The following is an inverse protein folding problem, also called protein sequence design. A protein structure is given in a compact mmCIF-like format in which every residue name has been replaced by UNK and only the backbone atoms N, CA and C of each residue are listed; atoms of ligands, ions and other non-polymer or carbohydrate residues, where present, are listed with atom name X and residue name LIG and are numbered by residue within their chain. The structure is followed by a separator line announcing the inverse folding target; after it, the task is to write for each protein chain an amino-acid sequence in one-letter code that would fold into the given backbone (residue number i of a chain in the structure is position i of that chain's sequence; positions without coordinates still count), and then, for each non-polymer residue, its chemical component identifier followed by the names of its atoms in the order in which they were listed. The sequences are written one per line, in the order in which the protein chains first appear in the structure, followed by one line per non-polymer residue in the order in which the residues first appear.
data_IF_431437868636
#
_entry.id   IF_431437868636
#
_cell.length_a   1.000
_cell.length_b   1.000
_cell.length_c   1.000
_cell.angle_alpha   90.00
_cell.angle_beta   90.00
_cell.angle_gamma   90.00
#
_symmetry.space_group_name_H-M   'P 1'
#
loop_
_entity.id
_entity.type
_entity.pdbx_description
1 polymer ?
#
# COMPACT_ATOMS: atom_id res chain seq x y z
N UNK A 1 -1.26 16.88 -15.55
CA UNK A 1 -0.55 18.27 -15.80
C UNK A 1 0.74 18.35 -14.79
N UNK A 2 1.93 19.06 -15.55
CA UNK A 2 3.18 19.04 -14.18
C UNK A 2 3.23 19.65 -12.97
N UNK A 3 4.31 18.99 -11.69
CA UNK A 3 4.45 19.61 -10.79
C UNK A 3 4.50 21.21 -10.67
N UNK A 4 5.35 21.94 -11.75
CA UNK A 4 5.52 23.26 -11.51
C UNK A 4 4.02 24.17 -11.78
N UNK A 5 2.91 23.44 -13.33
CA UNK A 5 1.73 24.12 -13.50
C UNK A 5 0.98 23.94 -12.53
N UNK A 6 0.82 23.20 -11.35
CA UNK A 6 0.23 22.45 -10.65
C UNK A 6 0.09 23.76 -9.57
N UNK A 7 1.24 23.94 -9.12
CA UNK A 7 1.57 24.69 -8.08
C UNK A 7 1.63 26.13 -8.59
N UNK A 8 1.43 26.22 -9.59
CA UNK A 8 0.63 27.97 -10.23
C UNK A 8 -0.68 28.34 -9.63
N UNK A 9 -1.19 27.10 -10.28
CA UNK A 9 -2.66 27.19 -10.45
C UNK A 9 -3.57 26.58 -9.59
N UNK A 10 -2.80 25.82 -8.18
CA UNK A 10 -3.27 26.01 -6.85
C UNK A 10 -3.48 26.71 -5.93
N UNK A 11 -2.27 27.98 -6.65
CA UNK A 11 -1.99 29.17 -5.66
C UNK A 11 -0.95 28.76 -4.35
N UNK A 12 -0.30 27.59 -4.49
CA UNK A 12 0.52 27.54 -3.05
C UNK A 12 2.05 27.75 -3.96
N UNK A 13 2.30 29.07 -3.75
CA UNK A 13 3.68 29.85 -3.92
C UNK A 13 4.86 28.89 -3.57
N UNK A 14 4.96 28.19 -2.22
CA UNK A 14 5.80 28.01 -1.53
C UNK A 14 5.92 26.33 -2.35
N UNK A 15 7.49 26.20 -2.48
CA UNK A 15 7.46 24.82 -3.42
C UNK A 15 7.74 23.96 -1.92
N UNK A 16 8.40 23.94 -1.15
CA UNK A 16 8.33 22.92 0.26
C UNK A 16 6.68 22.50 0.40
N UNK A 17 5.84 23.38 0.62
CA UNK A 17 4.52 23.07 1.52
C UNK A 17 3.53 22.66 -0.42
N UNK A 18 3.95 22.88 -0.92
CA UNK A 18 3.30 22.18 -2.52
C UNK A 18 3.72 21.04 -2.40
N UNK A 19 5.07 20.53 -2.60
CA UNK A 19 5.48 19.16 -2.54
C UNK A 19 5.38 18.65 -1.54
N UNK A 20 4.98 18.60 -0.33
CA UNK A 20 4.41 18.27 0.87
C UNK A 20 3.07 18.00 0.80
N UNK A 21 2.10 18.59 0.23
CA UNK A 21 0.49 18.41 0.12
C UNK A 21 0.74 17.83 -1.16
N UNK A 22 1.46 17.47 -1.83
CA UNK A 22 1.10 16.74 -3.18
C UNK A 22 1.79 15.05 -2.68
N UNK A 23 2.60 14.98 -1.76
CA UNK A 23 2.58 13.82 -1.32
C UNK A 23 1.82 13.56 -0.22
N UNK A 24 0.99 14.16 0.09
CA UNK A 24 -0.06 13.53 1.09
C UNK A 24 -0.87 12.80 0.19
N UNK A 25 -1.35 13.87 -0.89
CA UNK A 25 -2.46 13.45 -1.81
C UNK A 25 -2.15 11.71 -2.03
N UNK A 26 -0.55 11.78 -2.90
CA UNK A 26 -0.15 10.55 -3.03
C UNK A 26 -0.29 9.41 -1.95
N UNK A 27 0.10 10.10 -1.21
CA UNK A 27 -0.01 8.47 -0.30
C UNK A 27 -1.59 8.30 0.18
N UNK A 28 -2.52 9.18 0.12
CA UNK A 28 -3.65 8.83 0.22
C UNK A 28 -4.07 8.38 -1.05
N UNK A 29 -3.48 8.33 -1.92
CA UNK A 29 -4.01 7.87 -3.49
C UNK A 29 -4.95 8.66 -4.14
N UNK A 30 -4.76 9.69 -3.92
CA UNK A 30 -5.96 10.90 -4.51
C UNK A 30 -5.32 11.18 -5.88
N UNK A 31 -4.34 11.22 -6.14
CA UNK A 31 -3.37 11.54 -6.81
C UNK A 31 -2.29 10.61 -7.52
N UNK A 32 -1.81 10.50 -8.73
CA UNK A 32 -1.16 9.85 -9.20
C UNK A 32 -0.21 10.17 -10.37
N UNK A 33 1.27 9.59 -10.43
CA UNK A 33 1.89 10.00 -11.74
C UNK A 33 1.14 9.64 -12.68
N UNK A 34 0.83 9.93 -13.44
CA UNK A 34 0.20 9.12 -14.99
C UNK A 34 1.83 9.12 -15.94
N UNK A 35 2.63 9.93 -15.92
CA UNK A 35 3.52 9.61 -16.87
C UNK A 35 4.80 10.68 -16.08
N UNK A 36 6.12 10.35 -16.62
CA UNK A 36 7.47 10.54 -16.11
C UNK A 36 8.26 10.94 -17.03
N UNK A 37 8.58 12.39 -17.35
CA UNK A 37 8.96 13.51 -18.47
C UNK A 37 10.46 14.20 -17.78
N UNK A 38 10.92 13.66 -18.40
CA UNK A 38 12.43 13.94 -18.39
C UNK A 38 13.41 15.35 -18.74
N UNK A 39 12.55 15.87 -19.82
CA UNK A 39 13.27 16.78 -20.51
C UNK A 39 11.93 18.01 -20.65
N UNK A 40 12.02 19.47 -20.09
CA UNK A 40 13.30 19.71 -20.24
C UNK A 40 13.83 19.79 -18.60
N UNK A 41 13.24 19.13 -18.02
CA UNK A 41 13.51 18.96 -16.56
C UNK A 41 12.65 17.42 -16.02
N UNK A 42 13.23 16.98 -15.24
CA UNK A 42 12.56 15.97 -14.63
C UNK A 42 11.56 16.31 -14.03
N UNK A 43 10.33 15.53 -14.33
CA UNK A 43 9.05 16.12 -13.70
C UNK A 43 8.06 14.80 -13.85
N UNK A 44 6.87 14.65 -12.95
CA UNK A 44 5.74 13.52 -12.73
C UNK A 44 4.60 14.91 -13.78
N UNK A 45 3.48 13.83 -14.96
CA UNK A 45 2.24 14.78 -15.03
C UNK A 45 1.74 13.97 -14.03
N UNK A 46 1.09 14.96 -13.14
CA UNK A 46 -0.35 13.91 -12.60
C UNK A 46 -1.33 14.14 -12.71
N UNK A 47 -2.29 13.16 -12.37
CA UNK A 47 -3.74 13.12 -12.42
C UNK A 47 -4.41 12.11 -11.20
N UNK A 48 -5.74 12.51 -11.39
CA UNK A 48 -6.43 11.63 -10.45
C UNK A 48 -6.35 10.31 -10.42
N UNK A 49 -6.13 9.55 -9.16
CA UNK A 49 -6.39 8.42 -8.97
C UNK A 49 -7.46 8.00 -9.88
N UNK A 50 -8.42 8.05 -9.67
CA UNK A 50 -10.29 7.87 -9.94
C UNK A 50 -9.61 8.11 -11.46
N UNK A 51 -9.47 8.56 -12.06
CA UNK A 51 -8.88 8.51 -13.93
C UNK A 51 -8.26 7.63 -14.10
N UNK A 52 -7.28 6.88 -13.12
CA UNK A 52 -6.44 5.74 -14.12
C UNK A 52 -7.37 4.35 -13.30
N UNK A 53 -8.01 4.53 -12.26
CA UNK A 53 -8.14 3.20 -11.52
C UNK A 53 -9.92 3.69 -11.23
N UNK A 54 -10.72 3.90 -12.30
CA UNK A 54 -12.56 4.30 -12.14
C UNK A 54 -12.77 2.45 -11.56
N UNK A 55 -12.36 1.82 -12.08
CA UNK A 55 -13.40 0.29 -11.40
C UNK A 55 -12.74 -0.37 -10.21
N UNK A 56 -11.83 -0.07 -9.45
CA UNK A 56 -11.06 -0.33 -8.33
C UNK A 56 -11.56 0.59 -7.25
N UNK A 57 -11.67 2.12 -7.51
CA UNK A 57 -12.02 2.96 -6.73
C UNK A 57 -12.85 3.57 -6.38
N UNK A 58 -13.88 2.60 -7.06
CA UNK A 58 -15.55 3.09 -7.25
C UNK A 58 -15.88 1.42 -7.00
N UNK A 59 -15.34 1.12 -6.45
CA UNK A 59 -15.67 -0.38 -5.66
C UNK A 59 -16.20 -0.47 -4.14
N UNK A 60 -17.55 -0.69 -3.69
CA UNK A 60 -17.30 -0.70 -2.06
C UNK A 60 -16.31 -1.42 -1.16
N UNK A 61 -15.53 -1.75 -0.57
CA UNK A 61 -15.00 -2.35 0.00
C UNK A 61 -14.98 -2.47 1.50
N UNK A 62 -15.75 -3.21 1.84
CA UNK A 62 -16.00 -3.71 3.30
C UNK A 62 -14.68 -3.29 4.14
N UNK A 63 -14.42 -2.87 5.27
CA UNK A 63 -13.47 -2.99 6.23
C UNK A 63 -12.30 -4.00 6.80
N UNK A 64 -13.45 -5.05 6.94
CA UNK A 64 -12.72 -6.80 7.21
C UNK A 64 -12.16 -6.87 6.48
N UNK A 65 -13.19 -6.78 4.50
CA UNK A 65 -12.29 -7.51 3.74
C UNK A 65 -10.95 -6.84 3.36
N UNK A 66 -10.64 -5.85 3.58
CA UNK A 66 -9.42 -4.87 3.33
C UNK A 66 -8.62 -5.35 4.23
N UNK A 67 -8.56 -5.43 5.45
CA UNK A 67 -7.73 -6.28 6.46
C UNK A 67 -7.10 -7.38 6.08
N UNK A 68 -8.50 -8.34 6.08
CA UNK A 68 -8.01 -9.72 5.91
C UNK A 68 -6.87 -9.57 4.07
N UNK A 69 -7.62 -8.53 3.09
CA UNK A 69 -6.44 -8.95 1.56
C UNK A 69 -5.05 -8.49 2.08
N UNK A 70 -4.84 -7.02 2.51
CA UNK A 70 -3.82 -6.70 3.23
C UNK A 70 -2.90 -7.68 3.93
N UNK A 71 -3.47 -8.21 4.63
CA UNK A 71 -2.74 -9.38 5.41
C UNK A 71 -2.75 -10.40 4.35
N UNK A 72 -3.19 -10.81 3.58
CA UNK A 72 -3.33 -12.38 3.01
C UNK A 72 -2.24 -11.58 2.00
N UNK A 73 -1.92 -10.79 1.36
CA UNK A 73 -1.26 -10.32 0.31
C UNK A 73 0.40 -10.19 0.84
N UNK A 74 0.60 -9.69 2.68
CA UNK A 74 1.50 -9.52 2.85
C UNK A 74 2.17 -10.99 3.17
N UNK A 75 1.12 -12.06 3.78
CA UNK A 75 1.31 -13.46 4.27
C UNK A 75 1.82 -14.32 3.03
N UNK A 76 1.20 -14.24 1.81
CA UNK A 76 1.55 -14.74 0.82
C UNK A 76 2.99 -14.42 0.05
N UNK A 77 3.47 -13.52 0.47
CA UNK A 77 4.91 -12.81 -0.09
C UNK A 77 5.87 -13.21 1.17
N UNK A 78 5.52 -12.67 2.41
CA UNK A 78 6.45 -13.37 3.69
C UNK A 78 6.27 -14.74 4.00
N UNK A 79 5.55 -15.37 3.86
CA UNK A 79 5.39 -16.81 4.59
C UNK A 79 5.10 -16.71 5.92
N UNK A 80 5.38 -15.21 6.79
CA UNK A 80 5.57 -15.37 7.79
C UNK A 80 4.70 -13.79 8.48
N UNK A 81 4.46 -13.69 9.92
CA UNK A 81 4.38 -12.08 10.39
C UNK A 81 4.78 -12.21 11.46
N UNK A 82 5.94 -11.68 11.68
CA UNK A 82 5.85 -10.92 13.68
C UNK A 82 5.26 -10.05 13.94
N UNK A 83 5.87 -9.76 15.55
CA UNK A 83 4.39 -8.82 15.84
C UNK A 83 4.71 -7.26 15.62
N UNK A 84 3.71 -7.44 14.90
CA UNK A 84 3.89 -5.33 14.73
C UNK A 84 4.05 -5.31 13.32
N UNK A 85 4.82 -6.74 12.76
CA UNK A 85 5.08 -6.44 11.40
C UNK A 85 4.48 -5.63 10.04
N UNK A 86 3.24 -6.72 10.55
CA UNK A 86 2.32 -6.30 9.30
C UNK A 86 1.99 -4.56 9.47
N UNK A 87 1.43 -4.20 10.76
CA UNK A 87 1.13 -2.92 11.07
C UNK A 87 2.41 -1.77 10.56
N UNK A 88 3.68 -2.19 10.72
CA UNK A 88 4.73 -1.05 10.60
C UNK A 88 4.70 -1.04 8.88
N UNK A 89 4.87 -2.24 7.97
CA UNK A 89 4.76 -2.26 6.99
C UNK A 89 3.68 -1.55 5.98
N UNK A 90 2.23 -1.60 6.62
CA UNK A 90 1.34 -1.32 5.96
C UNK A 90 0.79 0.60 6.31
N UNK A 91 1.52 0.68 7.22
CA UNK A 91 1.12 1.83 8.20
C UNK A 91 -0.58 1.65 8.84
N UNK A 92 -1.10 0.37 8.97
CA UNK A 92 -2.11 -0.25 9.75
C UNK A 92 -1.94 0.13 11.10
N UNK A 93 -2.69 0.35 11.75
CA UNK A 93 -2.93 0.32 13.43
C UNK A 93 -2.56 -1.06 13.60
N UNK A 94 -2.05 -1.06 15.18
CA UNK A 94 -1.72 -2.59 15.49
C UNK A 94 -3.02 -3.67 15.36
N UNK A 95 -3.94 -3.06 16.30
CA UNK A 95 -5.43 -3.88 16.01
C UNK A 95 -5.84 -3.97 14.68
N UNK A 96 -5.82 -3.51 13.77
CA UNK A 96 -6.48 -3.64 12.10
C UNK A 96 -5.96 -4.93 11.83
N UNK A 97 -3.98 -4.54 11.81
CA UNK A 97 -3.15 -5.42 11.71
C UNK A 97 -3.47 -6.60 12.47
N UNK A 98 -4.17 -6.99 13.63
CA UNK A 98 -4.30 -8.41 14.19
C UNK A 98 -5.83 -8.59 13.99
N UNK A 99 -6.74 -7.85 12.97
CA UNK A 99 -7.61 -8.35 12.74
C UNK A 99 -7.84 -8.83 11.51
N UNK A 100 -6.76 -8.63 10.28
CA UNK A 100 -6.71 -9.24 9.43
C UNK A 100 -5.85 -10.51 9.39
N UNK A 101 -5.14 -10.78 10.03
CA UNK A 101 -4.32 -11.89 10.87
C UNK A 101 -5.01 -12.81 11.31
N UNK A 102 -5.80 -12.21 12.16
CA UNK A 102 -6.94 -13.01 12.68
C UNK A 102 -7.82 -14.07 12.12
N UNK A 103 -8.02 -12.96 10.43
CA UNK A 103 -9.11 -13.70 9.37
C UNK A 103 -8.72 -15.00 8.91
N UNK A 104 -7.29 -14.81 8.69
CA UNK A 104 -6.81 -15.70 7.85
C UNK A 104 -6.54 -16.72 8.45
N UNK A 105 -6.17 -16.91 10.29
CA UNK A 105 -6.19 -17.85 10.94
C UNK A 105 -7.54 -18.70 10.86
N UNK A 106 -8.76 -17.86 10.90
CA UNK A 106 -10.12 -18.23 11.31
C UNK A 106 -10.78 -19.14 9.43
N UNK A 107 -10.26 -18.61 8.85
CA UNK A 107 -10.25 -19.24 6.79
C UNK A 107 -8.93 -20.51 6.77
N UNK A 108 -8.26 -20.72 7.97
CA UNK A 108 -7.43 -21.78 7.89
C UNK A 108 -6.15 -21.60 6.84
N UNK A 109 -5.94 -20.69 6.34
CA UNK A 109 -4.89 -19.68 5.49
C UNK A 109 -3.73 -19.78 6.51
N UNK A 110 -4.14 -19.58 7.44
CA UNK A 110 -2.79 -19.23 8.41
C UNK A 110 -3.02 -19.82 9.85
N UNK A 111 -1.67 -19.80 10.60
CA UNK A 111 -1.67 -20.69 12.05
C UNK A 111 -0.78 -19.24 12.42
N UNK A 112 -1.60 -19.27 13.81
CA UNK A 112 -0.84 -18.58 15.10
C UNK A 112 0.29 -19.31 15.52
N UNK A 113 0.92 -19.03 15.51
CA UNK A 113 2.68 -19.51 15.86
C UNK A 113 2.55 -18.87 18.01
N UNK A 114 2.45 -17.78 17.89
CA UNK A 114 2.40 -16.63 19.40
C UNK A 114 2.00 -15.68 19.19
N UNK A 115 1.42 -15.29 19.92
CA UNK A 115 0.68 -13.58 20.29
C UNK A 115 1.20 -13.12 19.46
N UNK A 116 0.75 -12.95 18.54
CA UNK A 116 0.89 -11.85 17.11
C UNK A 116 2.09 -12.09 15.89
N UNK A 117 2.30 -13.81 15.87
CA UNK A 117 3.39 -13.96 15.55
C UNK A 117 2.04 -15.50 14.31
N UNK A 118 2.26 -14.96 13.13
CA UNK A 118 1.61 -16.15 12.09
C UNK A 118 2.53 -16.61 10.88
N UNK A 119 1.73 -17.68 10.75
CA UNK A 119 2.46 -18.34 8.98
C UNK A 119 1.36 -19.05 8.92
N UNK A 120 1.78 -19.07 7.26
CA UNK A 120 1.09 -19.50 6.26
C UNK A 120 0.98 -20.84 6.15
N UNK A 121 -0.06 -21.62 6.22
CA UNK A 121 0.25 -22.94 6.45
C UNK A 121 0.62 -23.97 4.76
N UNK A 122 0.50 -23.15 4.13
CA UNK A 122 1.45 -23.34 2.91
C UNK A 122 2.26 -22.54 2.41
N UNK A 123 3.51 -22.45 3.29
CA UNK A 123 4.33 -21.77 2.63
C UNK A 123 4.78 -22.29 0.87
N UNK A 124 4.96 -20.97 0.10
CA UNK A 124 5.40 -21.45 -1.05
C UNK A 124 6.71 -22.03 -1.25
N UNK A 125 6.88 -23.00 -2.21
CA UNK A 125 8.24 -23.63 -1.61
C UNK A 125 9.53 -22.71 -2.46
N UNK A 126 10.06 -22.62 -1.38
CA UNK A 126 11.35 -22.05 -1.23
C UNK A 126 12.66 -21.90 -2.27
N UNK A 127 12.53 -21.16 -3.13
CA UNK A 127 13.66 -20.77 -4.40
C UNK A 127 14.53 -20.75 -3.90
N UNK A 128 15.37 -21.51 -3.40
CA UNK A 128 16.66 -21.84 -2.89
C UNK A 128 17.62 -20.95 -3.69
N UNK A 129 17.58 -19.53 -3.81
CA UNK A 129 18.50 -18.92 -4.13
C UNK A 129 20.18 -19.34 -4.33
N UNK A 130 20.62 -19.72 -3.56
CA UNK A 130 21.81 -20.05 -2.73
C UNK A 130 22.59 -21.61 -3.57
N UNK A 131 22.16 -21.95 -4.95
CA UNK A 131 22.16 -23.01 -5.39
C UNK A 131 22.63 -22.01 -6.90
N UNK A 132 23.88 -21.91 -7.06
CA UNK A 132 24.86 -21.00 -8.46
C UNK A 132 25.90 -21.29 -8.38
#
# INVERSE_FOLDING_TARGET
MSSIDLRQESGVPDRPSFQKALDELQAAMLVVPSEVVYRPKFTYIWTLAIGRFPDQLTQPMPKETALRDIALAFLQAAGMTTRGELARVTGLSRADAGLGNRALVAQEFATMLATGVYQTKNPAPTTDHRRR
#
